data_IF_708225709980
#
_entry.id   IF_708225709980
#
_cell.length_a   1.000
_cell.length_b   1.000
_cell.length_c   1.000
_cell.angle_alpha   90.00
_cell.angle_beta   90.00
_cell.angle_gamma   90.00
#
_symmetry.space_group_name_H-M   'P 1'
#
loop_
_entity.id
_entity.type
_entity.pdbx_description
1 polymer ?
#
# COMPACT_ATOMS: atom_id res chain seq x y z
N UNK A 1 -39.47 -0.55 -13.99
CA UNK A 1 -38.26 0.51 -14.40
C UNK A 1 -37.31 0.98 -13.14
N UNK A 2 -37.13 1.88 -12.33
CA UNK A 2 -36.85 2.20 -10.87
C UNK A 2 -36.36 0.92 -10.02
N UNK A 3 -37.64 0.40 -9.68
CA UNK A 3 -37.41 -1.17 -9.11
C UNK A 3 -36.93 -2.32 -9.50
N UNK A 4 -36.83 -2.46 -10.64
CA UNK A 4 -35.96 -3.60 -11.42
C UNK A 4 -34.52 -3.12 -11.55
N UNK A 5 -34.06 -1.82 -11.63
CA UNK A 5 -32.46 -1.46 -11.53
C UNK A 5 -32.23 -1.65 -9.88
N UNK A 6 -32.87 -0.97 -9.00
CA UNK A 6 -32.67 -1.80 -7.60
C UNK A 6 -32.29 -2.92 -7.26
N UNK A 7 -33.18 -3.89 -7.60
CA UNK A 7 -33.42 -5.23 -7.45
C UNK A 7 -32.18 -5.83 -8.70
N UNK A 8 -32.13 -5.51 -9.58
CA UNK A 8 -30.91 -5.91 -10.07
C UNK A 8 -29.43 -5.80 -9.91
N UNK A 9 -29.19 -4.64 -8.77
CA UNK A 9 -28.30 -4.08 -8.56
C UNK A 9 -27.92 -4.94 -6.86
N UNK A 10 -29.06 -5.15 -5.92
CA UNK A 10 -29.12 -5.95 -4.88
C UNK A 10 -29.71 -7.45 -5.11
N UNK A 11 -29.30 -7.84 -6.42
CA UNK A 11 -29.26 -9.25 -6.83
C UNK A 11 -27.50 -9.29 -7.16
N UNK A 12 -26.93 -8.81 -7.23
CA UNK A 12 -25.25 -8.89 -7.36
C UNK A 12 -24.46 -9.94 -6.65
N UNK A 13 -23.80 -10.62 -6.51
CA UNK A 13 -22.84 -11.37 -5.65
C UNK A 13 -22.11 -11.25 -5.67
N UNK A 14 -21.17 -11.59 -4.97
CA UNK A 14 -19.60 -11.56 -5.38
C UNK A 14 -19.63 -12.44 -5.74
N UNK A 15 -18.53 -12.79 -6.73
CA UNK A 15 -17.97 -14.34 -7.03
C UNK A 15 -16.87 -14.73 -6.19
N UNK A 16 -16.28 -13.88 -5.63
CA UNK A 16 -15.56 -14.05 -4.34
C UNK A 16 -15.79 -15.33 -3.15
N UNK A 17 -15.42 -16.25 -3.06
CA UNK A 17 -15.76 -17.15 -2.24
C UNK A 17 -14.33 -16.75 -0.59
N UNK A 18 -15.04 -16.48 0.59
CA UNK A 18 -14.49 -16.00 2.03
C UNK A 18 -13.62 -17.65 1.60
N UNK A 19 -12.42 -17.44 2.53
CA UNK A 19 -11.56 -18.36 3.11
C UNK A 19 -11.69 -18.83 4.23
N UNK A 20 -11.53 -20.26 4.85
CA UNK A 20 -11.92 -20.68 5.94
C UNK A 20 -10.43 -20.55 6.94
N UNK A 21 -9.40 -20.32 6.33
CA UNK A 21 -8.07 -20.20 7.14
C UNK A 21 -7.73 -18.89 8.26
N UNK A 22 -7.41 -19.68 9.61
CA UNK A 22 -6.70 -19.00 10.12
C UNK A 22 -4.90 -18.72 10.17
N UNK A 23 -4.78 -17.93 9.98
CA UNK A 23 -3.08 -18.19 9.50
C UNK A 23 -2.06 -18.11 10.94
N UNK A 24 -1.18 -18.93 10.56
CA UNK A 24 -0.70 -19.80 11.77
C UNK A 24 0.15 -19.06 12.55
N UNK A 25 -0.41 -18.95 14.12
CA UNK A 25 1.17 -18.08 14.84
C UNK A 25 2.13 -17.95 14.46
N UNK A 26 2.80 -19.29 14.50
CA UNK A 26 4.86 -19.33 14.07
C UNK A 26 4.73 -19.02 12.33
N UNK A 27 4.09 -18.82 11.24
CA UNK A 27 3.88 -17.85 10.39
C UNK A 27 5.12 -17.03 9.72
N UNK A 28 6.15 -16.92 9.18
CA UNK A 28 6.81 -15.88 8.78
C UNK A 28 5.86 -14.96 8.68
N UNK A 29 6.01 -13.63 9.71
CA UNK A 29 5.23 -12.53 9.31
C UNK A 29 5.75 -11.31 7.84
N UNK A 30 4.81 -11.38 7.35
CA UNK A 30 5.39 -9.98 6.48
C UNK A 30 5.79 -11.01 4.68
N UNK A 31 5.74 -12.06 4.76
CA UNK A 31 6.08 -12.88 3.35
C UNK A 31 5.21 -12.31 2.22
N UNK A 32 5.56 -12.14 1.67
CA UNK A 32 4.08 -12.17 0.47
C UNK A 32 5.02 -12.78 -1.13
N UNK A 33 4.56 -13.62 -1.55
CA UNK A 33 5.18 -14.67 -2.85
C UNK A 33 4.23 -13.96 -3.96
N UNK A 34 4.61 -14.20 -5.23
CA UNK A 34 3.69 -13.96 -6.41
C UNK A 34 4.32 -15.15 -7.00
N UNK A 35 3.75 -15.77 -7.27
CA UNK A 35 4.03 -17.00 -8.48
C UNK A 35 3.19 -17.19 -9.66
N UNK A 36 3.95 -16.18 -11.16
CA UNK A 36 3.21 -16.42 -12.11
C UNK A 36 1.87 -15.99 -12.74
N UNK A 37 1.81 -14.65 -11.81
CA UNK A 37 0.63 -13.93 -11.44
C UNK A 37 0.01 -13.46 -12.41
N UNK A 38 -0.90 -13.26 -13.31
CA UNK A 38 -1.62 -13.03 -14.21
C UNK A 38 -3.07 -12.26 -13.82
N UNK A 39 -3.57 -11.08 -14.15
CA UNK A 39 -4.96 -10.44 -13.67
C UNK A 39 -5.40 -9.58 -15.17
N UNK A 40 -6.45 -10.08 -15.68
CA UNK A 40 -6.92 -9.50 -16.46
C UNK A 40 -8.56 -8.86 -16.21
N UNK A 41 -8.98 -7.63 -15.98
CA UNK A 41 -10.38 -7.50 -15.78
C UNK A 41 -11.66 -7.81 -16.25
N UNK A 42 -12.55 -7.88 -15.96
CA UNK A 42 -13.77 -8.63 -16.43
C UNK A 42 -14.47 -7.64 -17.93
N UNK A 43 -14.58 -7.90 -18.82
CA UNK A 43 -14.65 -7.26 -19.83
C UNK A 43 -13.12 -6.63 -20.92
N UNK A 44 -11.92 -6.41 -20.50
CA UNK A 44 -10.67 -6.22 -20.52
C UNK A 44 -10.00 -6.87 -21.79
N UNK A 45 -9.94 -6.52 -23.06
CA UNK A 45 -9.06 -7.30 -24.06
C UNK A 45 -7.43 -7.77 -23.72
N UNK A 46 -7.22 -7.05 -22.73
CA UNK A 46 -5.68 -7.27 -22.42
C UNK A 46 -5.61 -8.02 -20.77
N UNK A 47 -3.86 -8.11 -20.25
CA UNK A 47 -3.84 -8.41 -19.43
C UNK A 47 -3.63 -7.30 -18.50
N UNK A 48 -4.09 -6.98 -17.14
CA UNK A 48 -2.84 -5.58 -16.66
C UNK A 48 -1.88 -6.55 -15.60
N UNK A 49 -1.77 -6.92 -15.56
CA UNK A 49 -0.37 -7.62 -14.77
C UNK A 49 -0.45 -9.28 -15.64
N UNK A 50 0.91 -9.59 -16.18
CA UNK A 50 1.62 -10.78 -17.35
C UNK A 50 2.46 -11.48 -16.34
N UNK A 51 1.95 -12.65 -15.81
CA UNK A 51 3.66 -13.53 -15.30
C UNK A 51 4.55 -13.08 -14.52
N UNK A 52 3.73 -12.02 -13.54
CA UNK A 52 4.48 -11.79 -12.66
C UNK A 52 4.56 -12.93 -11.52
N UNK A 53 6.06 -13.11 -11.16
CA UNK A 53 6.97 -13.52 -10.29
C UNK A 53 7.72 -12.57 -9.51
N UNK A 54 7.85 -12.94 -8.02
CA UNK A 54 8.68 -11.95 -7.30
C UNK A 54 7.83 -12.24 -5.76
N UNK A 55 9.72 -12.32 -4.86
CA UNK A 55 8.95 -12.87 -3.27
C UNK A 55 9.44 -11.66 -2.47
N UNK A 56 8.96 -11.30 -1.77
CA UNK A 56 9.03 -10.00 -0.72
C UNK A 56 9.33 -10.48 0.66
N UNK A 57 10.63 -10.51 1.23
CA UNK A 57 10.83 -11.57 2.54
C UNK A 57 10.65 -10.33 3.62
N UNK A 58 10.18 -11.01 4.67
CA UNK A 58 9.70 -10.32 5.91
C UNK A 58 10.37 -9.23 6.49
N UNK A 59 9.73 -8.42 6.31
CA UNK A 59 10.21 -6.67 6.86
C UNK A 59 11.10 -6.08 5.95
N UNK A 60 10.84 -6.65 4.71
CA UNK A 60 11.64 -5.76 3.41
C UNK A 60 10.98 -4.52 3.25
N UNK A 61 11.33 -3.47 2.46
CA UNK A 61 10.51 -2.49 1.61
C UNK A 61 10.72 -2.64 -0.08
N UNK A 62 9.51 -3.09 -0.41
CA UNK A 62 9.26 -3.37 -1.92
C UNK A 62 9.11 -1.79 -2.60
N UNK A 63 9.92 -1.20 -3.18
CA UNK A 63 9.50 -0.02 -4.35
C UNK A 63 8.53 -0.94 -5.50
N UNK A 64 7.50 -0.09 -6.22
CA UNK A 64 7.30 -0.94 -7.07
C UNK A 64 6.86 0.23 -7.91
N UNK A 65 7.69 0.68 -9.22
CA UNK A 65 7.71 1.86 -10.22
C UNK A 65 6.97 1.42 -11.46
N UNK A 66 6.46 2.39 -12.32
CA UNK A 66 6.31 2.53 -14.01
C UNK A 66 5.37 3.59 -14.13
N UNK A 67 4.96 3.35 -15.34
CA UNK A 67 4.43 4.82 -16.16
C UNK A 67 2.87 4.95 -15.88
N UNK A 68 2.07 5.18 -15.73
CA UNK A 68 0.87 5.03 -15.54
C UNK A 68 0.10 4.16 -16.47
N UNK A 69 -0.65 3.27 -15.97
CA UNK A 69 -1.51 1.73 -16.26
C UNK A 69 -0.35 1.15 -16.83
N UNK A 70 0.91 0.81 -15.83
CA UNK A 70 1.77 0.11 -16.21
C UNK A 70 1.29 -1.62 -15.28
N UNK A 71 0.10 -0.92 -14.50
CA UNK A 71 -0.43 -2.37 -13.79
C UNK A 71 -0.07 -2.31 -11.75
N UNK A 72 0.79 -1.50 -11.43
CA UNK A 72 0.84 -1.00 -10.63
C UNK A 72 0.50 -1.17 -9.42
N UNK A 73 -1.31 -0.59 -9.20
CA UNK A 73 -2.50 -0.69 -8.77
C UNK A 73 -3.18 -2.09 -9.11
N UNK A 74 -2.96 -2.97 -9.88
CA UNK A 74 -3.39 -3.93 -9.97
C UNK A 74 -2.60 -4.92 -9.12
N UNK A 75 -1.53 -5.01 -9.57
CA UNK A 75 -0.57 -5.93 -8.83
C UNK A 75 -0.59 -5.52 -7.44
N UNK A 76 -0.46 -4.57 -6.71
CA UNK A 76 -1.26 -4.67 -4.88
C UNK A 76 -2.10 -4.61 -4.80
N UNK A 77 -2.92 -4.95 -5.35
CA UNK A 77 -4.50 -4.46 -4.89
C UNK A 77 -4.91 -6.32 -5.02
N UNK A 78 -4.00 -7.17 -5.31
CA UNK A 78 -4.16 -9.02 -5.09
C UNK A 78 -4.07 -8.98 -4.22
N UNK A 79 -2.98 -8.32 -3.06
CA UNK A 79 -2.75 -8.66 -1.65
C UNK A 79 -3.36 -8.85 -1.44
N UNK A 80 -4.66 -8.00 -1.15
CA UNK A 80 -5.45 -7.20 0.38
C UNK A 80 -6.72 -8.36 -0.30
N UNK A 81 -6.57 -9.05 -1.64
CA UNK A 81 -7.56 -9.92 -2.51
C UNK A 81 -8.43 -8.89 -2.50
N UNK A 82 -8.61 -7.60 -3.12
CA UNK A 82 -9.74 -6.89 -4.12
C UNK A 82 -9.87 -7.72 -5.24
N UNK A 83 -9.12 -8.21 -5.75
CA UNK A 83 -9.45 -9.15 -7.00
C UNK A 83 -8.77 -10.22 -6.80
N UNK A 84 -9.10 -11.67 -7.54
CA UNK A 84 -8.53 -12.80 -7.46
C UNK A 84 -7.89 -12.53 -8.84
N UNK A 85 -6.61 -13.48 -8.92
CA UNK A 85 -5.99 -13.14 -10.13
C UNK A 85 -6.44 -14.22 -11.10
N UNK A 86 -6.49 -14.08 -12.22
CA UNK A 86 -6.54 -14.69 -13.11
C UNK A 86 -5.57 -16.52 -13.38
N UNK A 87 -4.37 -16.04 -13.59
CA UNK A 87 -3.44 -17.38 -12.86
C UNK A 87 -2.66 -17.07 -12.44
N UNK A 88 -1.80 -18.29 -11.96
CA UNK A 88 -0.97 -18.11 -10.98
C UNK A 88 -1.26 -18.47 -9.54
N UNK A 89 -0.53 -17.67 -8.52
CA UNK A 89 -1.03 -17.36 -7.24
C UNK A 89 -0.24 -16.14 -6.80
N UNK A 90 -0.48 -15.49 -5.41
CA UNK A 90 -0.50 -15.03 -4.27
C UNK A 90 -0.81 -15.77 -3.16
N UNK A 91 0.48 -15.44 -2.51
CA UNK A 91 0.59 -16.37 -1.14
C UNK A 91 0.81 -15.35 0.11
N UNK A 92 0.42 -15.26 1.31
CA UNK A 92 0.78 -14.29 2.43
C UNK A 92 1.12 -15.47 3.30
N UNK A 93 2.53 -15.20 3.97
CA UNK A 93 2.71 -15.88 5.17
C UNK A 93 3.12 -17.45 4.83
N UNK A 94 2.93 -17.89 3.64
CA UNK A 94 3.21 -19.69 3.14
C UNK A 94 1.52 -19.77 2.64
N UNK A 95 0.35 -19.50 2.54
CA UNK A 95 -0.47 -19.48 2.13
C UNK A 95 -1.47 -19.03 1.19
N UNK A 96 -1.63 -19.20 0.24
CA UNK A 96 -2.50 -18.58 -0.81
C UNK A 96 -3.47 -17.76 -0.43
N UNK A 97 -3.63 -16.65 -0.88
CA UNK A 97 -4.25 -15.40 -0.18
C UNK A 97 -6.11 -15.57 -0.42
N UNK A 98 -6.57 -16.79 -0.97
CA UNK A 98 -7.91 -17.16 -1.52
C UNK A 98 -8.11 -18.21 -0.31
N UNK A 99 -7.05 -18.45 0.49
CA UNK A 99 -7.66 -19.60 1.76
C UNK A 99 -7.73 -18.88 3.18
N UNK A 100 -7.37 -17.41 3.31
CA UNK A 100 -7.66 -16.43 4.45
C UNK A 100 -9.08 -16.40 4.21
N UNK A 101 -9.78 -15.96 5.67
CA UNK A 101 -11.32 -15.28 5.87
C UNK A 101 -11.13 -13.96 5.09
N UNK A 102 -11.70 -13.33 4.34
CA UNK A 102 -11.62 -11.61 4.50
C UNK A 102 -11.36 -10.74 5.46
N UNK A 103 -11.51 -10.84 6.70
CA UNK A 103 -11.67 -10.43 7.91
C UNK A 103 -10.34 -10.59 8.28
N UNK A 104 -9.75 -11.75 8.13
CA UNK A 104 -9.05 -11.74 8.65
C UNK A 104 -7.54 -11.39 7.62
N UNK A 105 -7.81 -11.80 6.24
CA UNK A 105 -6.99 -11.11 5.53
C UNK A 105 -6.75 -9.53 5.84
N UNK A 106 -7.75 -8.61 5.85
CA UNK A 106 -7.73 -7.82 5.69
C UNK A 106 -7.04 -7.19 7.21
N UNK A 107 -7.45 -7.37 8.36
CA UNK A 107 -6.69 -7.27 9.23
C UNK A 107 -5.35 -6.98 9.63
N UNK A 108 -4.74 -8.40 8.70
CA UNK A 108 -3.12 -8.36 8.22
C UNK A 108 -2.27 -6.87 7.45
N UNK A 109 -3.17 -6.07 6.65
CA UNK A 109 -3.35 -5.44 5.65
C UNK A 109 -3.38 -4.71 5.97
N UNK A 110 -2.72 -3.16 6.11
CA UNK A 110 -2.65 -1.60 6.02
C UNK A 110 -2.57 -0.75 4.85
N UNK A 111 -3.69 -0.43 4.16
CA UNK A 111 -3.30 0.26 2.88
C UNK A 111 -3.93 1.76 3.11
N UNK A 112 -2.89 2.38 2.62
CA UNK A 112 -2.97 3.82 2.31
C UNK A 112 -3.39 4.33 0.95
N UNK A 113 -4.59 4.58 0.69
CA UNK A 113 -4.85 4.66 -1.18
C UNK A 113 -3.88 6.17 -1.10
N UNK A 114 -3.94 5.99 -2.60
CA UNK A 114 -3.32 7.18 -3.71
C UNK A 114 -4.02 8.97 -3.23
N UNK A 115 -5.68 8.67 -3.09
CA UNK A 115 -5.71 10.02 -2.25
C UNK A 115 -6.70 10.10 -0.73
N UNK A 116 -5.75 10.63 -0.17
CA UNK A 116 -6.15 10.76 1.61
C UNK A 116 -7.69 11.02 1.35
N UNK A 117 -8.34 10.16 2.42
CA UNK A 117 -9.80 10.43 2.47
C UNK A 117 -10.65 10.43 4.01
N UNK A 118 -10.37 10.89 4.92
CA UNK A 118 -11.03 11.42 6.15
C UNK A 118 -12.29 10.87 6.30
N UNK A 119 -13.11 10.47 7.51
CA UNK A 119 -14.39 10.70 7.63
C UNK A 119 -14.98 11.17 8.55
N UNK A 120 -16.26 11.91 8.45
CA UNK A 120 -16.70 13.14 9.26
C UNK A 120 -17.14 12.17 10.76
N UNK A 121 -16.26 13.30 11.50
CA UNK A 121 -16.37 12.51 12.79
C UNK A 121 -15.09 13.31 14.01
N UNK A 122 -14.38 12.53 14.43
CA UNK A 122 -13.25 13.32 15.27
C UNK A 122 -11.97 12.44 14.46
N UNK A 123 -10.70 12.62 15.10
CA UNK A 123 -9.55 11.98 14.39
C UNK A 123 -9.47 10.75 15.31
N UNK A 124 -9.96 10.49 16.44
CA UNK A 124 -10.57 9.43 17.24
C UNK A 124 -11.18 8.40 16.59
N UNK A 125 -12.15 8.98 15.99
CA UNK A 125 -13.14 7.91 14.81
C UNK A 125 -12.77 7.56 13.78
N UNK A 126 -11.59 8.25 13.35
CA UNK A 126 -10.84 7.98 11.69
C UNK A 126 -9.55 6.55 12.47
N UNK A 127 -9.23 6.57 13.31
CA UNK A 127 -8.13 6.09 13.76
C UNK A 127 -8.74 4.67 14.11
N UNK A 128 -9.86 4.53 14.57
CA UNK A 128 -10.67 3.57 15.16
C UNK A 128 -11.29 3.19 14.22
N UNK A 129 -11.70 3.67 12.96
CA UNK A 129 -12.36 2.59 11.86
C UNK A 129 -11.88 1.09 11.68
N UNK A 130 -10.62 1.02 11.60
CA UNK A 130 -10.65 -0.11 11.36
C UNK A 130 -10.05 -1.38 12.75
N UNK A 131 -10.04 -0.50 13.51
CA UNK A 131 -10.15 -1.07 15.16
C UNK A 131 -10.66 -0.25 16.43
N UNK A 132 -11.95 -0.89 15.98
CA UNK A 132 -12.59 -0.03 17.35
C UNK A 132 -12.63 0.33 18.71
N UNK A 133 -11.73 -1.11 19.15
CA UNK A 133 -10.62 -1.08 20.50
C UNK A 133 -9.62 -0.60 20.33
N UNK A 134 -9.13 0.01 19.69
CA UNK A 134 -7.75 1.01 19.99
C UNK A 134 -7.62 1.86 20.67
N UNK A 135 -6.58 1.47 21.67
CA UNK A 135 -6.33 1.97 23.00
C UNK A 135 -5.69 3.74 22.20
N UNK A 136 -5.56 4.65 23.26
CA UNK A 136 -5.32 6.22 22.93
C UNK A 136 -3.80 5.71 22.75
N UNK A 137 -2.79 5.24 23.60
CA UNK A 137 -1.49 4.61 23.20
C UNK A 137 -1.51 4.62 21.87
N UNK A 138 -1.80 2.84 21.50
CA UNK A 138 -2.24 2.75 20.08
C UNK A 138 -2.31 3.52 19.24
N UNK A 139 -3.09 4.79 19.66
CA UNK A 139 -3.24 5.24 18.18
C UNK A 139 -2.17 6.67 18.33
N UNK A 140 -1.73 7.29 19.45
CA UNK A 140 -0.70 7.95 19.47
C UNK A 140 0.89 7.05 18.85
N UNK A 141 0.79 5.81 19.40
CA UNK A 141 1.89 5.48 18.35
C UNK A 141 1.65 5.12 17.15
N UNK A 142 0.98 5.09 16.72
CA UNK A 142 0.30 5.35 14.95
C UNK A 142 0.89 6.27 14.37
N UNK A 143 0.51 7.71 15.09
CA UNK A 143 0.29 8.85 14.87
C UNK A 143 1.92 9.33 14.61
N UNK A 144 2.49 8.66 16.08
CA UNK A 144 4.15 9.21 16.18
C UNK A 144 5.10 8.67 14.66
N UNK A 145 4.74 7.67 14.15
CA UNK A 145 4.87 6.78 13.51
C UNK A 145 4.21 7.78 12.21
N UNK A 146 3.61 8.11 11.18
CA UNK A 146 3.12 8.53 10.40
C UNK A 146 2.90 10.28 10.55
N UNK A 147 4.24 10.61 11.97
CA UNK A 147 4.46 11.94 11.63
C UNK A 147 3.26 13.03 12.28
N UNK A 148 2.41 12.62 12.47
CA UNK A 148 1.05 13.27 12.70
C UNK A 148 1.13 13.85 14.44
N UNK A 149 1.61 13.47 15.26
CA UNK A 149 1.79 13.10 16.32
C UNK A 149 1.15 15.21 16.82
N UNK A 150 2.44 15.52 16.46
CA UNK A 150 2.91 17.08 17.00
C UNK A 150 1.90 17.87 16.51
N UNK A 151 1.10 17.81 15.13
CA UNK A 151 -0.23 18.18 14.86
C UNK A 151 -1.00 18.30 15.57
N UNK A 152 -1.56 17.10 15.91
CA UNK A 152 -2.30 16.40 15.89
C UNK A 152 -2.72 17.12 18.03
N UNK A 153 -1.52 17.31 18.63
CA UNK A 153 -1.01 17.41 19.74
C UNK A 153 -1.41 19.09 19.89
N UNK A 154 -0.99 19.49 19.07
CA UNK A 154 -1.33 21.22 18.72
C UNK A 154 -2.45 21.79 18.88
N UNK A 155 -3.58 20.67 18.01
CA UNK A 155 -5.11 20.86 18.06
C UNK A 155 -5.50 20.93 19.56
N UNK A 156 -6.61 22.02 19.66
CA UNK A 156 -7.57 22.21 20.91
C UNK A 156 -8.05 21.25 21.61
N UNK A 157 -8.67 19.94 20.77
CA UNK A 157 -9.20 18.99 21.18
C UNK A 157 -8.25 17.75 20.64
N UNK A 158 -7.15 17.72 20.24
CA UNK A 158 -5.96 16.75 20.66
C UNK A 158 -6.88 15.40 19.77
N UNK A 159 -7.00 14.40 19.88
CA UNK A 159 -7.71 12.97 19.32
C UNK A 159 -9.26 13.32 19.11
N UNK A 160 -10.22 14.39 19.74
CA UNK A 160 -11.50 14.41 19.54
C UNK A 160 -11.61 15.58 18.72
N UNK A 161 -10.70 16.24 18.17
CA UNK A 161 -10.74 17.23 17.00
C UNK A 161 -11.59 16.87 15.95
N UNK A 162 -12.42 17.31 15.80
CA UNK A 162 -13.64 17.65 14.15
C UNK A 162 -12.58 17.15 13.07
N UNK A 163 -12.78 16.64 12.54
CA UNK A 163 -12.65 15.94 10.80
C UNK A 163 -14.12 16.22 10.09
N UNK A 164 -14.38 17.45 9.53
CA UNK A 164 -15.08 17.93 8.17
C UNK A 164 -15.23 16.72 7.44
N UNK A 165 -16.38 16.90 6.48
CA UNK A 165 -16.42 16.14 5.44
C UNK A 165 -15.24 16.31 4.47
N UNK A 166 -14.86 14.97 4.03
CA UNK A 166 -13.49 14.43 3.17
C UNK A 166 -12.00 15.04 4.12
N UNK A 167 -12.11 15.82 5.45
CA UNK A 167 -10.73 15.86 5.82
C UNK A 167 -10.69 17.64 5.71
N UNK A 168 -11.60 18.38 5.05
CA UNK A 168 -11.36 19.86 4.17
C UNK A 168 -10.71 20.72 5.53
N UNK A 169 -10.57 20.41 6.61
CA UNK A 169 -10.01 21.47 7.68
C UNK A 169 -8.86 20.67 8.33
N UNK A 170 -8.29 20.27 6.93
CA UNK A 170 -6.31 19.86 7.08
C UNK A 170 -5.83 19.93 6.20
N UNK A 171 -4.64 20.04 5.98
CA UNK A 171 -4.12 20.60 4.85
C UNK A 171 -3.57 18.86 4.16
N UNK A 172 -3.58 18.90 2.98
CA UNK A 172 -3.17 17.34 2.11
C UNK A 172 -2.19 16.81 2.87
N UNK A 173 -1.34 17.39 3.54
CA UNK A 173 -0.16 16.74 4.13
C UNK A 173 -0.39 16.60 5.43
N UNK A 174 -1.55 16.67 6.11
CA UNK A 174 -1.64 16.49 7.26
C UNK A 174 -3.27 15.07 6.84
N UNK A 175 -3.92 15.27 6.13
CA UNK A 175 -4.41 14.23 5.43
C UNK A 175 -4.10 13.15 5.41
N UNK A 176 -3.06 12.93 4.34
CA UNK A 176 -2.04 11.80 4.11
C UNK A 176 -1.33 11.29 5.53
N UNK A 177 -1.06 12.08 6.32
CA UNK A 177 -0.38 11.45 7.75
C UNK A 177 -1.69 11.07 8.54
N UNK A 178 -2.64 11.39 8.36
CA UNK A 178 -4.03 11.03 9.58
C UNK A 178 -4.22 9.44 8.73
N UNK A 179 -4.57 9.33 7.43
CA UNK A 179 -4.71 8.27 6.67
C UNK A 179 -3.59 7.07 6.95
N UNK A 180 -2.25 7.57 6.84
CA UNK A 180 -1.24 6.38 7.22
C UNK A 180 -1.29 5.97 8.42
N UNK A 181 -1.48 7.05 9.17
CA UNK A 181 -1.63 6.52 11.01
C UNK A 181 -2.59 5.54 11.28
N UNK A 182 -3.69 5.82 9.91
CA UNK A 182 -5.30 4.84 10.86
C UNK A 182 -5.27 3.55 9.87
N UNK A 183 -4.07 3.71 9.08
CA UNK A 183 -3.52 2.02 8.59
C UNK A 183 -2.39 1.18 9.19
N UNK A 184 -1.86 2.22 10.11
CA UNK A 184 -1.36 1.15 11.18
C UNK A 184 -1.82 1.00 12.79
N UNK A 185 -2.98 1.86 12.56
CA UNK A 185 -3.52 1.59 14.41
C UNK A 185 -3.65 -0.41 14.26
N UNK A 186 -4.31 -0.63 13.15
CA UNK A 186 -3.97 -1.87 13.69
C UNK A 186 -2.65 -2.87 13.68
N UNK A 187 -1.89 -2.53 13.42
CA UNK A 187 -0.33 -3.11 13.82
C UNK A 187 -0.03 -4.56 12.48
N UNK A 188 -0.79 -3.94 10.99
CA UNK A 188 -0.66 -4.54 9.82
C UNK A 188 0.46 -5.64 9.94
N UNK A 189 0.85 -6.48 9.26
CA UNK A 189 2.07 -7.42 8.77
C UNK A 189 2.61 -6.43 7.62
N UNK A 190 1.41 -6.45 7.02
CA UNK A 190 1.80 -5.63 5.37
C UNK A 190 1.32 -4.09 5.56
N UNK A 191 2.17 -3.26 5.00
CA UNK A 191 1.66 -2.47 4.70
C UNK A 191 1.73 -1.70 3.50
N UNK A 192 0.59 -1.27 2.29
CA UNK A 192 0.91 -0.85 1.06
C UNK A 192 0.74 0.70 1.21
N UNK A 193 1.43 1.17 0.57
CA UNK A 193 1.60 2.78 0.03
C UNK A 193 1.54 3.27 -1.19
N UNK A 194 0.19 3.01 -1.62
CA UNK A 194 -0.01 3.53 -2.57
C UNK A 194 -0.24 4.60 -3.44
N UNK A 195 1.11 5.34 -4.07
CA UNK A 195 1.36 7.13 -4.49
C UNK A 195 1.50 8.06 -2.97
N UNK A 196 1.52 7.52 -1.61
CA UNK A 196 1.24 8.34 -0.42
C UNK A 196 1.84 9.57 -0.30
N UNK A 197 3.34 9.38 -0.98
CA UNK A 197 3.98 10.47 -0.76
C UNK A 197 4.26 11.58 -1.25
N UNK A 198 3.24 11.55 -2.62
CA UNK A 198 3.10 12.55 -3.37
C UNK A 198 2.69 13.73 -2.22
N UNK A 199 1.80 13.56 -1.58
CA UNK A 199 1.20 14.89 -0.98
C UNK A 199 2.17 15.53 0.42
N UNK A 200 3.34 14.53 0.45
CA UNK A 200 3.99 15.42 1.34
C UNK A 200 5.59 15.77 1.26
N UNK A 201 5.92 16.72 2.07
CA UNK A 201 7.14 17.27 1.62
C UNK A 201 8.32 15.94 2.38
N UNK A 202 9.39 16.51 1.44
CA UNK A 202 10.74 15.75 1.37
C UNK A 202 11.02 15.30 2.67
N UNK A 203 10.93 15.91 3.86
CA UNK A 203 11.61 16.03 5.40
C UNK A 203 11.28 15.10 6.26
N UNK A 204 9.32 15.09 5.90
CA UNK A 204 8.00 14.61 6.52
C UNK A 204 8.72 13.22 6.03
N UNK A 205 8.61 13.16 4.26
CA UNK A 205 8.44 11.50 3.99
C UNK A 205 9.89 10.89 4.34
N UNK A 206 11.17 11.25 4.24
CA UNK A 206 12.08 10.72 5.08
C UNK A 206 12.09 10.52 6.78
N UNK A 207 11.39 11.09 7.33
CA UNK A 207 10.92 10.72 8.53
C UNK A 207 10.57 9.34 9.00
N UNK A 208 8.98 9.17 8.41
CA UNK A 208 8.25 8.10 7.61
C UNK A 208 8.51 7.39 7.79
N UNK A 209 9.90 7.19 6.33
CA UNK A 209 10.19 5.73 6.07
C UNK A 209 11.40 5.46 7.37
N UNK A 210 11.97 6.34 7.76
CA UNK A 210 13.25 5.98 9.04
C UNK A 210 12.06 5.52 10.16
N UNK A 211 11.13 6.33 10.72
CA UNK A 211 9.88 5.58 11.31
C UNK A 211 9.97 4.13 10.97
N UNK A 212 8.94 4.14 10.14
CA UNK A 212 8.34 3.00 9.83
C UNK A 212 9.66 1.50 9.93
N UNK A 213 10.59 1.62 9.33
CA UNK A 213 11.62 1.34 9.10
C UNK A 213 12.00 0.60 10.69
N UNK A 214 12.49 1.87 11.52
CA UNK A 214 12.54 1.39 13.28
C UNK A 214 11.54 0.78 13.94
N UNK A 215 10.24 1.66 13.64
CA UNK A 215 9.55 1.36 14.92
C UNK A 215 8.24 0.16 14.43
N UNK A 216 8.14 -0.79 13.17
CA UNK A 216 7.28 -1.51 12.60
C UNK A 216 8.21 -2.63 12.17
N UNK A 217 8.46 -3.57 13.52
CA UNK A 217 9.45 -4.66 13.38
C UNK A 217 8.78 -5.87 12.78
N UNK A 218 9.55 -6.45 11.62
CA UNK A 218 8.93 -7.55 10.52
C UNK A 218 7.91 -6.91 9.89
N UNK A 219 7.55 -5.87 9.61
CA UNK A 219 6.14 -5.26 8.67
C UNK A 219 6.95 -5.01 7.47
N UNK A 220 6.07 -5.56 6.70
CA UNK A 220 6.81 -5.54 4.84
C UNK A 220 5.75 -4.52 4.52
N UNK A 221 6.60 -3.44 3.99
CA UNK A 221 5.94 -2.32 3.19
C UNK A 221 6.20 -2.21 1.69
N UNK A 222 5.11 -2.26 0.82
CA UNK A 222 5.12 -1.84 -0.40
C UNK A 222 4.59 -0.53 -0.90
N UNK A 223 6.00 0.26 -1.63
CA UNK A 223 5.83 1.69 -1.65
C UNK A 223 5.89 1.78 -3.31
N UNK A 224 4.33 1.98 -3.72
CA UNK A 224 4.08 2.08 -5.03
C UNK A 224 3.87 3.69 -5.22
N UNK A 225 4.90 4.02 -6.57
CA UNK A 225 5.21 5.47 -7.14
C UNK A 225 5.45 4.94 -8.79
N UNK A 226 5.30 6.78 -9.08
CA UNK A 226 5.71 7.16 -10.67
C UNK A 226 7.09 7.37 -10.23
N UNK A 227 7.59 8.36 -8.88
CA UNK A 227 8.30 9.46 -8.47
C UNK A 227 9.96 8.24 -8.22
N UNK A 228 10.95 8.39 -9.19
CA UNK A 228 12.06 7.57 -8.36
C UNK A 228 12.41 7.27 -7.27
N UNK A 229 12.36 8.69 -6.52
CA UNK A 229 12.82 9.52 -5.43
C UNK A 229 12.12 8.93 -4.25
N UNK A 230 10.87 7.96 -4.34
CA UNK A 230 9.89 7.55 -3.66
C UNK A 230 10.56 5.86 -3.21
N UNK A 231 11.21 5.37 -4.35
CA UNK A 231 11.53 3.99 -4.18
C UNK A 231 12.81 3.70 -3.96
N UNK A 232 13.38 4.66 -4.58
CA UNK A 232 15.39 4.51 -4.48
C UNK A 232 16.22 3.80 -3.80
N UNK A 233 15.50 4.18 -2.33
CA UNK A 233 15.97 3.40 -1.39
C UNK A 233 15.06 2.04 -0.68
N UNK A 234 14.20 1.57 -1.67
CA UNK A 234 13.41 0.05 -1.13
C UNK A 234 14.65 -0.97 -1.28
N UNK A 235 14.48 -2.02 -0.34
CA UNK A 235 15.69 -3.33 -0.49
C UNK A 235 15.44 -3.85 -1.86
N UNK A 236 14.17 -3.58 -2.02
CA UNK A 236 13.81 -4.52 -3.58
C UNK A 236 12.62 -3.52 -4.70
N UNK A 237 13.21 -3.28 -5.68
CA UNK A 237 12.36 -2.29 -6.41
C UNK A 237 11.73 -3.19 -7.75
N UNK A 238 10.33 -3.22 -7.95
CA UNK A 238 9.37 -4.24 -9.08
C UNK A 238 9.26 -2.60 -10.35
N UNK A 239 9.72 -3.23 -11.34
CA UNK A 239 9.69 -2.38 -12.32
C UNK A 239 8.87 -2.73 -13.36
N UNK A 240 7.39 -2.00 -13.26
CA UNK A 240 6.54 -2.97 -13.85
C UNK A 240 6.55 -1.66 -15.39
N UNK A 241 5.54 -2.19 -16.61
CA UNK A 241 5.81 -1.67 -17.66
C UNK A 241 5.07 -2.43 -18.47
N UNK A 242 3.75 -2.11 -19.18
CA UNK A 242 3.03 -2.88 -19.85
C UNK A 242 2.17 -3.81 -19.04
N UNK A 243 1.81 -3.90 -18.01
CA UNK A 243 1.65 -5.07 -17.09
C UNK A 243 2.73 -5.97 -16.78
N UNK A 244 3.69 -5.97 -17.70
CA UNK A 244 5.07 -6.99 -17.37
C UNK A 244 6.12 -6.41 -16.43
N UNK A 245 6.25 -7.32 -15.56
CA UNK A 245 7.43 -6.95 -14.85
C UNK A 245 8.74 -7.30 -15.52
N UNK A 246 9.35 -5.90 -15.96
CA UNK A 246 10.43 -5.55 -16.50
C UNK A 246 12.18 -5.54 -16.26
N UNK A 247 11.80 -5.18 -14.66
CA UNK A 247 13.08 -5.25 -13.85
C UNK A 247 12.89 -5.91 -12.37
N UNK A 248 13.95 -6.36 -11.61
CA UNK A 248 13.81 -6.51 -10.31
C UNK A 248 14.99 -5.94 -9.76
N UNK A 249 15.40 -5.45 -8.59
CA UNK A 249 16.88 -5.10 -7.92
C UNK A 249 16.79 -4.58 -7.40
N UNK A 250 17.88 -3.87 -6.52
CA UNK A 250 17.98 -2.69 -6.17
C UNK A 250 18.24 -1.18 -7.17
N UNK A 251 18.43 0.05 -6.57
CA UNK A 251 18.84 1.41 -7.43
C UNK A 251 19.40 0.73 -8.26
N UNK A 252 20.75 0.91 -7.58
CA UNK A 252 22.25 0.68 -8.55
C UNK A 252 22.07 -0.58 -9.59
N UNK A 253 21.70 -1.69 -9.12
CA UNK A 253 21.90 -2.83 -9.47
C UNK A 253 20.91 -2.36 -11.08
N UNK A 254 19.25 -2.08 -11.26
CA UNK A 254 18.44 -1.35 -12.20
C UNK A 254 18.87 -0.20 -12.88
N UNK A 255 19.24 0.58 -12.69
CA UNK A 255 20.27 1.71 -13.24
C UNK A 255 21.20 0.89 -14.26
N UNK A 256 22.14 -0.22 -14.27
CA UNK A 256 22.86 -0.77 -14.67
C UNK A 256 21.88 -1.77 -15.90
N UNK A 257 21.04 -2.38 -15.18
CA UNK A 257 20.34 -3.67 -15.61
C UNK A 257 18.77 -3.06 -16.66
N UNK A 258 18.22 -2.33 -16.25
CA UNK A 258 16.79 -1.89 -16.93
C UNK A 258 16.67 -0.51 -16.92
N UNK A 259 16.60 -0.63 -19.11
CA UNK A 259 16.43 0.44 -19.59
C UNK A 259 15.48 1.21 -19.28
N UNK A 260 14.14 0.90 -18.80
CA UNK A 260 12.86 1.38 -18.42
C UNK A 260 13.20 2.10 -17.24
N UNK A 261 13.62 1.92 -15.78
CA UNK A 261 14.29 2.16 -15.23
C UNK A 261 15.42 3.29 -14.97
N UNK A 262 16.20 3.28 -16.14
CA UNK A 262 16.84 4.29 -16.17
C UNK A 262 16.34 5.60 -16.77
N UNK A 263 15.47 4.71 -17.68
CA UNK A 263 14.55 6.33 -18.17
C UNK A 263 13.77 7.30 -17.79
N UNK A 264 13.37 6.43 -16.68
CA UNK A 264 12.67 6.93 -15.65
C UNK A 264 13.35 7.61 -14.54
N UNK A 265 14.54 7.20 -14.07
CA UNK A 265 15.13 7.93 -13.52
C UNK A 265 15.81 9.16 -13.89
N UNK A 266 16.24 9.04 -15.72
CA UNK A 266 16.77 10.32 -16.37
C UNK A 266 15.79 11.58 -16.22
N UNK A 267 14.53 10.98 -16.34
CA UNK A 267 13.44 11.76 -16.78
C UNK A 267 13.35 12.62 -15.56
N UNK A 268 13.45 12.19 -14.38
CA UNK A 268 13.13 13.19 -12.97
C UNK A 268 14.46 13.72 -12.07
N UNK A 269 15.61 12.87 -12.10
CA UNK A 269 16.76 12.92 -11.40
C UNK A 269 17.60 13.71 -12.26
N UNK A 270 18.63 14.63 -11.93
CA UNK A 270 19.96 14.83 -12.34
C UNK A 270 20.62 14.32 -13.39
N UNK A 271 21.61 14.20 -13.93
CA UNK A 271 22.28 13.34 -14.68
C UNK A 271 23.65 12.83 -13.64
N UNK A 272 23.98 14.15 -13.11
CA UNK A 272 24.97 14.04 -11.92
C UNK A 272 24.24 13.23 -10.47
N UNK A 273 23.13 13.12 -10.71
CA UNK A 273 22.41 12.11 -9.21
C UNK A 273 22.59 10.75 -9.64
N UNK A 274 22.59 10.46 -11.36
CA UNK A 274 22.37 8.64 -11.63
C UNK A 274 24.01 8.63 -11.99
N UNK A 275 24.38 9.28 -12.35
CA UNK A 275 26.08 8.93 -12.55
C UNK A 275 26.64 8.68 -11.16
N UNK A 276 26.76 9.37 -10.09
CA UNK A 276 27.07 9.17 -8.84
C UNK A 276 26.86 7.59 -8.01
N UNK A 277 25.58 6.75 -8.69
CA UNK A 277 24.92 5.46 -8.39
C UNK A 277 25.31 4.49 -9.35
N UNK A 278 26.01 4.80 -10.59
CA UNK A 278 26.31 4.19 -11.47
C UNK A 278 27.82 3.70 -11.31
#
# INVERSE_FOLDING_TARGET
ACGDRVAAVLAIRSMQKDGEKTPPIDAPRGSVVFDGVSMSYSGAGAESVSGVSFTAAPGATIGVIGGTGSGKSTLINLIPRFYDCTSGSVDLFGHAVQQYGFAQLRQMIGIVPQRAVLFTGTIRDNMQWACPDATDEQIWQALEIAQAADFVRGKPKGLDEPVETAGRNFSGGQRQRLTIARALVPHPQVLILDDSSSALDFATDAALRKALKEQTHGMTVFIVSQRASAVQRADRILVLDDGNLVGSGTHANLLKTCDVYREICLSQLSREEVEKTL
#
